data_IF_975995512320
#
_entry.id   IF_975995512320
#
_cell.length_a   1.000
_cell.length_b   1.000
_cell.length_c   1.000
_cell.angle_alpha   90.00
_cell.angle_beta   90.00
_cell.angle_gamma   90.00
#
_symmetry.space_group_name_H-M   'P 1'
#
loop_
_entity.id
_entity.type
_entity.pdbx_description
1 polymer ?
#
# COMPACT_ATOMS: atom_id res chain seq x y z
N UNK A 1 -29.64 19.98 -1.42
CA UNK A 1 -29.62 18.60 -1.00
C UNK A 1 -27.98 18.32 -1.85
N UNK A 2 -27.01 18.36 -1.94
CA UNK A 2 -25.68 18.15 -2.98
C UNK A 2 -25.66 16.27 -2.69
N UNK A 3 -26.20 15.46 -3.94
CA UNK A 3 -26.26 14.24 -3.85
C UNK A 3 -24.32 13.85 -3.80
N UNK A 4 -24.31 12.73 -3.09
CA UNK A 4 -22.94 12.74 -3.05
C UNK A 4 -22.53 12.01 -4.39
N UNK A 5 -21.31 11.93 -4.96
CA UNK A 5 -21.46 11.19 -6.18
C UNK A 5 -21.36 9.62 -5.99
N UNK A 6 -22.28 9.18 -6.68
CA UNK A 6 -21.98 7.31 -6.63
C UNK A 6 -21.04 6.97 -7.10
N UNK A 7 -20.43 5.96 -6.13
CA UNK A 7 -19.40 5.46 -6.41
C UNK A 7 -19.63 4.24 -7.57
N UNK A 8 -18.20 5.25 -8.48
CA UNK A 8 -18.46 5.46 -10.26
C UNK A 8 -17.33 3.31 -10.19
N UNK A 9 -18.59 2.60 -10.78
CA UNK A 9 -17.88 0.99 -11.68
C UNK A 9 -17.04 0.08 -10.84
N UNK A 10 -15.99 -0.48 -11.18
CA UNK A 10 -14.87 -1.18 -10.80
C UNK A 10 -13.73 -0.64 -11.47
N UNK A 11 -13.47 0.33 -10.17
CA UNK A 11 -11.92 1.49 -10.34
C UNK A 11 -10.92 0.78 -10.83
N UNK A 12 -10.48 1.30 -11.91
CA UNK A 12 -9.18 0.62 -12.64
C UNK A 12 -7.81 0.71 -11.80
N UNK A 13 -7.84 -1.03 -11.31
CA UNK A 13 -6.76 -1.31 -10.25
C UNK A 13 -5.69 -0.87 -10.64
N UNK A 14 -5.52 -0.18 -12.37
CA UNK A 14 -4.14 0.30 -12.54
C UNK A 14 -3.69 2.07 -12.73
N UNK A 15 -5.08 2.43 -12.16
CA UNK A 15 -5.12 3.98 -11.11
C UNK A 15 -4.27 4.32 -10.43
N UNK A 16 -3.41 5.14 -10.56
CA UNK A 16 -2.48 5.62 -9.53
C UNK A 16 -2.93 6.80 -8.88
N UNK A 17 -3.11 6.12 -7.63
CA UNK A 17 -3.36 7.24 -6.57
C UNK A 17 -2.45 7.83 -5.61
N UNK A 18 -2.41 9.38 -4.96
CA UNK A 18 -1.95 9.82 -4.20
C UNK A 18 -2.32 9.73 -2.63
N UNK A 19 -1.67 9.03 -1.72
CA UNK A 19 -1.75 9.12 -0.96
C UNK A 19 -0.89 9.41 0.19
N UNK A 20 -1.42 9.94 1.48
CA UNK A 20 -0.70 10.95 2.58
C UNK A 20 -0.40 9.97 3.50
N UNK A 21 0.55 9.99 4.53
CA UNK A 21 0.46 8.84 5.67
C UNK A 21 1.17 9.80 6.76
N UNK A 22 1.27 9.88 8.19
CA UNK A 22 2.25 10.09 9.07
C UNK A 22 3.15 8.77 8.82
N UNK A 23 4.15 8.60 8.91
CA UNK A 23 5.22 7.53 8.70
C UNK A 23 6.56 7.95 9.80
N UNK A 24 6.99 7.01 10.64
CA UNK A 24 7.79 7.61 11.93
C UNK A 24 8.26 9.37 11.86
N UNK A 25 6.92 9.92 12.27
CA UNK A 25 6.71 11.26 13.27
C UNK A 25 6.55 12.22 11.87
N UNK A 26 7.07 11.85 10.35
CA UNK A 26 6.82 12.52 9.43
C UNK A 26 5.68 12.18 8.51
N UNK A 27 5.41 13.60 7.69
CA UNK A 27 4.13 13.34 6.88
C UNK A 27 5.16 12.60 5.33
N UNK A 28 4.28 11.75 4.54
CA UNK A 28 4.97 10.95 3.77
C UNK A 28 4.08 11.00 2.50
N UNK A 29 4.12 11.33 1.52
CA UNK A 29 3.03 11.07 0.18
C UNK A 29 3.86 9.91 -0.63
N UNK A 30 2.71 9.21 -1.26
CA UNK A 30 3.22 7.85 -1.74
C UNK A 30 2.10 8.22 -2.86
N UNK A 31 2.52 7.67 -3.99
CA UNK A 31 1.27 7.55 -5.60
C UNK A 31 2.12 6.18 -5.82
N UNK A 32 0.24 5.41 -5.81
CA UNK A 32 0.81 3.88 -6.39
C UNK A 32 -0.68 3.72 -6.58
N UNK A 33 -0.11 2.40 -7.51
CA UNK A 33 -1.99 1.85 -8.05
C UNK A 33 -2.72 1.30 -7.52
N UNK A 34 -4.13 1.75 -7.25
CA UNK A 34 -4.79 1.22 -6.50
C UNK A 34 -5.10 -0.30 -6.13
N UNK A 35 -4.81 -1.07 -6.86
CA UNK A 35 -4.13 -2.56 -6.31
C UNK A 35 -3.42 -2.71 -5.87
N UNK A 36 -2.16 -1.87 -6.04
CA UNK A 36 -0.93 -2.43 -5.04
C UNK A 36 -1.27 -2.06 -3.16
N UNK A 37 -2.24 -0.33 -3.35
CA UNK A 37 -2.82 0.52 -2.41
C UNK A 37 -3.36 -0.49 -1.70
N UNK A 38 -4.47 -1.15 -2.15
CA UNK A 38 -5.40 -2.26 -1.13
C UNK A 38 -4.83 -3.74 -1.00
N UNK A 39 -3.94 -4.19 -1.72
CA UNK A 39 -2.96 -5.40 -1.31
C UNK A 39 -2.34 -4.89 -0.22
N UNK A 40 -1.39 -4.02 0.22
CA UNK A 40 -0.98 -3.41 0.92
C UNK A 40 -1.55 -3.43 2.20
N UNK A 41 -2.75 -2.92 2.55
CA UNK A 41 -3.97 -2.69 3.12
C UNK A 41 -4.72 -3.97 3.88
N UNK A 42 -4.56 -4.85 3.21
CA UNK A 42 -4.60 -6.34 3.49
C UNK A 42 -3.35 -7.18 4.42
N UNK A 43 -2.39 -6.95 3.48
CA UNK A 43 -0.92 -7.50 4.27
C UNK A 43 -0.70 -7.06 5.50
N UNK A 44 -0.92 -5.29 5.56
CA UNK A 44 -0.89 -4.56 7.31
C UNK A 44 -1.79 -5.04 8.26
N UNK A 45 -3.55 -5.58 8.17
CA UNK A 45 -4.26 -6.16 8.56
C UNK A 45 -4.08 -7.73 8.80
N UNK A 46 -3.44 -8.81 8.18
CA UNK A 46 -2.94 -10.00 8.23
C UNK A 46 -1.88 -10.09 8.97
N UNK A 47 -0.96 -8.97 8.97
CA UNK A 47 -0.31 -9.01 10.48
C UNK A 47 -0.07 -8.60 11.63
N UNK A 48 -1.73 -7.92 11.93
CA UNK A 48 -1.93 -7.61 12.64
C UNK A 48 -1.56 -5.84 13.38
N UNK A 49 -1.11 -5.45 11.82
CA UNK A 49 -0.28 -4.18 12.35
C UNK A 49 -1.24 -3.30 11.33
N UNK A 50 -0.35 -2.00 12.37
CA UNK A 50 -1.44 -0.52 10.97
C UNK A 50 -0.88 -0.23 9.80
N UNK A 51 -1.30 0.42 9.01
CA UNK A 51 -0.76 0.46 7.72
C UNK A 51 0.54 1.19 7.21
N UNK A 52 0.68 2.22 8.73
CA UNK A 52 1.08 3.38 8.65
C UNK A 52 3.33 2.74 8.86
N UNK A 53 2.69 1.91 10.27
CA UNK A 53 3.66 0.78 10.38
C UNK A 53 4.43 0.01 9.48
N UNK A 54 3.11 -0.56 8.66
CA UNK A 54 3.95 -1.61 7.55
C UNK A 54 4.83 -0.66 6.80
N UNK A 55 4.24 0.72 6.51
CA UNK A 55 5.05 1.15 5.32
C UNK A 55 6.69 1.77 6.09
N UNK A 56 6.29 2.37 7.23
CA UNK A 56 7.34 2.78 7.66
C UNK A 56 8.30 1.22 8.12
N UNK A 57 8.33 0.39 7.88
CA UNK A 57 9.22 -1.24 7.87
C UNK A 57 9.66 -0.92 6.39
N UNK A 58 8.93 -0.84 5.48
CA UNK A 58 9.63 -0.94 3.87
C UNK A 58 10.29 0.14 4.10
N UNK A 59 9.96 1.15 4.48
CA UNK A 59 10.98 2.96 4.13
C UNK A 59 12.01 2.51 4.99
N UNK A 60 11.81 1.82 6.38
CA UNK A 60 13.40 1.31 6.50
C UNK A 60 14.09 0.64 5.68
N UNK A 61 13.43 -0.48 4.68
CA UNK A 61 14.78 -1.56 4.78
C UNK A 61 15.07 -1.04 3.19
N UNK A 62 14.23 -0.43 2.59
CA UNK A 62 14.68 0.22 1.14
C UNK A 62 15.96 0.97 0.50
N UNK A 63 16.75 1.04 1.78
CA UNK A 63 18.03 1.19 1.10
C UNK A 63 17.90 2.65 0.36
N UNK A 64 18.42 2.45 -0.49
CA UNK A 64 18.28 3.68 -1.88
C UNK A 64 17.42 3.56 -2.61
N UNK A 65 16.32 2.66 -2.51
CA UNK A 65 15.51 2.59 -3.33
C UNK A 65 14.21 3.86 -3.09
N UNK A 66 12.95 4.30 -4.41
CA UNK A 66 12.08 4.88 -3.75
C UNK A 66 11.09 4.36 -3.05
N UNK A 67 10.54 4.95 -2.29
CA UNK A 67 9.22 4.11 -1.44
C UNK A 67 8.28 3.17 -2.20
N UNK A 68 7.63 3.94 -3.33
CA UNK A 68 6.64 3.64 -4.44
C UNK A 68 7.15 2.32 -4.55
N UNK A 69 8.20 2.19 -5.69
CA UNK A 69 9.33 1.20 -6.00
C UNK A 69 9.28 0.17 -5.01
N UNK A 70 9.47 0.23 -3.84
CA UNK A 70 9.40 -0.88 -2.85
C UNK A 70 8.56 -1.87 -2.54
N UNK A 71 7.59 -0.81 -2.10
CA UNK A 71 6.27 -1.24 -1.66
C UNK A 71 5.94 -2.64 -3.18
N UNK A 72 5.64 -1.80 -3.90
CA UNK A 72 5.51 -2.61 -5.20
C UNK A 72 6.32 -4.02 -4.82
N UNK A 73 7.89 -3.93 -5.32
CA UNK A 73 8.29 -5.01 -5.28
C UNK A 73 7.80 -6.24 -3.22
N UNK A 74 7.84 -5.62 -2.48
CA UNK A 74 7.55 -5.80 -1.16
C UNK A 74 5.65 -6.80 -1.43
N UNK A 75 4.95 -6.02 -2.23
CA UNK A 75 3.72 -6.61 -2.04
C UNK A 75 4.02 -7.61 -2.92
N UNK A 76 4.62 -7.58 -4.16
CA UNK A 76 5.14 -9.08 -5.50
C UNK A 76 5.80 -10.19 -4.27
N UNK A 77 6.30 -9.96 -3.62
CA UNK A 77 7.49 -10.95 -2.79
C UNK A 77 6.47 -11.90 -2.02
N UNK A 78 5.38 -10.92 -1.07
CA UNK A 78 4.47 -11.72 -0.23
C UNK A 78 3.65 -11.71 -1.44
N UNK A 79 3.20 -11.78 -2.52
CA UNK A 79 2.30 -12.40 -3.24
C UNK A 79 2.84 -13.95 -4.23
N UNK A 80 4.18 -14.29 -4.10
CA UNK A 80 4.98 -14.70 -4.96
C UNK A 80 5.78 -15.86 -3.75
N UNK A 81 5.76 -15.55 -2.51
CA UNK A 81 6.00 -16.28 -1.56
C UNK A 81 5.27 -17.63 -1.42
N UNK A 82 5.49 -19.07 -1.73
CA UNK A 82 4.77 -19.96 -1.26
C UNK A 82 4.03 -19.99 -0.11
N UNK A 83 3.09 -19.69 0.45
CA UNK A 83 2.57 -20.18 2.12
C UNK A 83 2.83 -21.29 2.40
N UNK A 84 3.84 -21.04 3.46
CA UNK A 84 3.96 -22.46 4.41
C UNK A 84 2.96 -23.28 4.48
N UNK A 85 2.51 -23.90 4.09
CA UNK A 85 1.93 -25.04 3.84
C UNK A 85 0.31 -25.42 4.11
N UNK A 86 -0.40 -25.52 2.62
CA UNK A 86 -1.09 -26.46 3.22
C UNK A 86 -1.62 -27.44 1.83
#
# INVERSE_FOLDING_TARGET
MSAAPLDEGPHDLRSNVKHSLTIAGHRTSISLERAFWERLKRIAAERGSSLAACVAEIDAARGNANLSSAIRVYILQSALSPEAGE
#
